data_IF_153278077080
#
_entry.id   IF_153278077080
#
_cell.length_a   1.000
_cell.length_b   1.000
_cell.length_c   1.000
_cell.angle_alpha   90.00
_cell.angle_beta   90.00
_cell.angle_gamma   90.00
#
_symmetry.space_group_name_H-M   'P 1'
#
loop_
_entity.id
_entity.type
_entity.pdbx_description
1 polymer ?
#
# COMPACT_ATOMS: atom_id res chain seq x y z
N UNK A 1 11.34 12.63 -10.40
CA UNK A 1 11.46 11.30 -9.57
C UNK A 1 12.02 10.03 -10.32
N UNK A 2 12.71 9.29 -10.95
CA UNK A 2 13.02 8.23 -11.25
C UNK A 2 12.58 6.59 -10.92
N UNK A 3 12.92 6.66 -9.41
CA UNK A 3 12.64 5.37 -8.86
C UNK A 3 11.95 5.47 -7.29
N UNK A 4 10.57 4.62 -7.17
CA UNK A 4 9.90 4.87 -6.01
C UNK A 4 10.47 3.20 -5.79
N UNK A 5 11.04 2.68 -4.71
CA UNK A 5 11.47 1.34 -4.12
C UNK A 5 10.64 1.85 -2.36
N UNK A 6 11.14 2.84 -1.96
CA UNK A 6 10.54 2.77 -0.41
C UNK A 6 9.75 3.93 -0.54
N UNK A 7 8.35 3.57 0.27
CA UNK A 7 7.90 4.62 1.00
C UNK A 7 8.24 6.17 1.00
N UNK A 8 9.58 5.95 1.98
CA UNK A 8 10.30 6.71 2.53
C UNK A 8 11.34 7.74 0.92
N UNK A 9 11.40 7.56 0.02
CA UNK A 9 11.91 7.88 -1.54
C UNK A 9 11.24 9.25 -1.62
N UNK A 10 9.83 9.57 -1.21
CA UNK A 10 9.22 10.92 -1.29
C UNK A 10 9.21 11.46 0.25
N UNK A 11 9.45 12.87 -0.63
CA UNK A 11 9.53 13.89 0.60
C UNK A 11 8.00 13.74 1.28
N UNK A 12 7.42 14.86 2.53
CA UNK A 12 6.28 14.76 2.99
C UNK A 12 4.99 15.47 1.43
N UNK A 13 5.80 17.13 0.91
CA UNK A 13 5.08 17.84 0.31
C UNK A 13 5.40 16.70 -1.33
N UNK A 14 5.70 16.28 -1.81
CA UNK A 14 6.08 14.76 -3.00
C UNK A 14 4.71 14.04 -2.60
N UNK A 15 4.68 13.17 -1.51
CA UNK A 15 3.30 12.81 -0.98
C UNK A 15 1.63 13.94 -0.77
N UNK A 16 1.83 15.31 -0.89
CA UNK A 16 0.93 16.35 -0.39
C UNK A 16 1.03 16.29 -2.35
N UNK A 17 1.77 16.73 -2.71
CA UNK A 17 1.53 16.98 -4.53
C UNK A 17 0.86 15.85 -5.36
N UNK A 18 1.22 14.34 -4.93
CA UNK A 18 0.62 13.23 -5.57
C UNK A 18 -0.61 12.84 -5.24
N UNK A 19 -1.24 13.72 -3.58
CA UNK A 19 -2.42 13.39 -2.93
C UNK A 19 -3.62 14.16 -3.45
N UNK A 20 -2.64 15.69 -4.33
CA UNK A 20 -3.65 16.76 -4.68
C UNK A 20 -3.65 16.26 -6.49
N UNK A 21 -2.37 15.62 -6.67
CA UNK A 21 -2.71 14.98 -8.51
C UNK A 21 -3.74 13.96 -8.46
N UNK A 22 -4.22 13.13 -7.36
CA UNK A 22 -4.96 11.88 -7.36
C UNK A 22 -6.57 12.71 -6.96
N UNK A 23 -6.68 13.77 -6.42
CA UNK A 23 -7.47 14.30 -6.16
C UNK A 23 -8.05 15.06 -7.37
N UNK A 24 -7.20 15.93 -8.01
CA UNK A 24 -8.16 16.42 -9.33
C UNK A 24 -8.51 15.47 -10.37
N UNK A 25 -7.86 14.17 -10.60
CA UNK A 25 -8.20 12.86 -10.94
C UNK A 25 -9.42 12.85 -10.97
N UNK A 26 -9.68 12.34 -9.66
CA UNK A 26 -11.19 12.27 -9.26
C UNK A 26 -12.20 12.82 -9.52
N UNK A 27 -11.80 14.63 -9.22
CA UNK A 27 -12.69 15.33 -9.69
C UNK A 27 -13.03 15.54 -11.42
N UNK A 28 -12.36 15.42 -12.00
CA UNK A 28 -12.52 15.12 -13.37
C UNK A 28 -11.68 14.77 -14.40
N UNK A 29 -12.11 13.04 -14.48
CA UNK A 29 -11.17 12.10 -15.23
C UNK A 29 -10.92 12.21 -16.39
N UNK A 30 -11.84 12.99 -17.37
CA UNK A 30 -11.86 13.07 -19.02
C UNK A 30 -10.80 14.02 -19.38
N UNK A 31 -10.29 15.06 -18.39
CA UNK A 31 -9.16 15.89 -18.54
C UNK A 31 -7.75 14.73 -18.58
N UNK A 32 -7.68 13.59 -17.95
CA UNK A 32 -6.81 12.85 -18.16
C UNK A 32 -6.82 11.63 -19.02
N UNK A 33 -7.63 11.33 -19.45
CA UNK A 33 -8.05 9.79 -20.20
C UNK A 33 -7.10 9.89 -21.73
N UNK A 34 -6.69 11.19 -21.99
CA UNK A 34 -5.09 10.73 -23.30
C UNK A 34 -3.87 11.24 -22.87
N UNK A 35 -3.79 11.85 -21.58
CA UNK A 35 -2.05 12.29 -20.93
C UNK A 35 -1.00 11.21 -21.37
N UNK A 36 -1.43 9.96 -20.93
CA UNK A 36 -0.48 9.11 -21.22
C UNK A 36 -0.39 8.03 -22.94
N UNK A 37 -1.44 8.97 -23.73
CA UNK A 37 -0.73 8.51 -25.07
C UNK A 37 0.32 8.52 -25.82
N UNK A 38 0.21 7.20 -26.47
CA UNK A 38 1.79 6.49 -27.12
C UNK A 38 2.54 6.07 -25.84
N UNK A 39 2.49 6.28 -24.36
CA UNK A 39 3.12 5.67 -23.40
C UNK A 39 2.79 4.14 -23.01
N UNK A 40 4.08 3.57 -22.45
CA UNK A 40 3.68 2.17 -22.21
C UNK A 40 4.25 1.75 -20.73
N UNK A 41 3.02 1.26 -20.14
CA UNK A 41 3.46 0.64 -18.97
C UNK A 41 3.96 -0.63 -19.09
N UNK A 42 5.32 -1.02 -18.24
CA UNK A 42 5.57 -2.28 -18.38
C UNK A 42 5.09 -3.14 -16.96
N UNK A 43 4.38 -3.95 -16.55
CA UNK A 43 3.79 -4.72 -15.19
C UNK A 43 4.57 -5.93 -15.27
N UNK A 44 5.80 -6.20 -14.55
CA UNK A 44 6.83 -7.31 -14.25
C UNK A 44 6.32 -8.17 -12.22
N UNK A 45 5.28 -8.79 -13.23
CA UNK A 45 4.74 -9.67 -11.62
C UNK A 45 5.67 -10.96 -11.50
N UNK A 46 6.64 -10.95 -11.11
CA UNK A 46 7.57 -12.24 -10.65
C UNK A 46 7.42 -13.75 -9.57
N UNK A 47 6.35 -12.21 -9.02
CA UNK A 47 5.03 -13.23 -7.77
C UNK A 47 3.87 -12.29 -8.12
N UNK A 48 2.66 -13.63 -7.93
CA UNK A 48 1.42 -13.27 -8.33
C UNK A 48 0.88 -12.13 -7.61
N UNK A 49 0.06 -11.22 -8.19
CA UNK A 49 -1.10 -10.29 -7.15
C UNK A 49 -1.71 -9.98 -8.39
N UNK A 50 -3.21 -9.90 -8.43
CA UNK A 50 -4.24 -9.81 -9.32
C UNK A 50 -4.39 -8.36 -8.99
N UNK A 51 -4.89 -7.85 -7.62
CA UNK A 51 -5.01 -6.43 -7.13
C UNK A 51 -4.45 -5.75 -7.34
N UNK A 52 -3.41 -5.83 -7.41
CA UNK A 52 -2.04 -4.12 -7.52
C UNK A 52 -1.51 -4.56 -9.06
N UNK A 53 -1.51 -5.84 -9.66
CA UNK A 53 -0.95 -6.10 -11.48
C UNK A 53 -2.34 -4.69 -12.29
N UNK A 54 -3.33 -5.29 -11.82
CA UNK A 54 -4.98 -4.69 -12.18
C UNK A 54 -5.20 -3.28 -12.32
N UNK A 55 -4.75 -3.00 -11.14
CA UNK A 55 -5.03 -1.57 -10.61
C UNK A 55 -3.67 -0.46 -11.21
N UNK A 56 -2.95 -1.21 -11.80
CA UNK A 56 -1.36 -0.17 -12.44
C UNK A 56 -1.95 -0.20 -13.92
N UNK A 57 -2.74 -1.55 -14.21
CA UNK A 57 -2.70 -1.72 -15.77
C UNK A 57 -3.94 -0.55 -15.98
N UNK A 58 -5.37 -1.20 -15.20
CA UNK A 58 -6.07 0.30 -15.75
C UNK A 58 -5.83 1.55 -15.00
N UNK A 59 -5.16 1.69 -13.82
CA UNK A 59 -4.78 3.43 -13.87
C UNK A 59 -3.87 3.68 -15.46
N UNK A 60 -3.01 3.34 -16.20
CA UNK A 60 -2.20 3.49 -17.32
C UNK A 60 -3.43 3.81 -18.38
N UNK A 61 -4.47 2.78 -18.28
CA UNK A 61 -5.63 2.40 -19.51
C UNK A 61 -6.19 3.45 -19.51
N UNK A 62 -6.83 3.94 -18.36
CA UNK A 62 -7.45 5.18 -17.94
C UNK A 62 -6.77 6.71 -17.90
N UNK A 63 -5.34 6.64 -18.43
CA UNK A 63 -4.92 7.95 -18.91
C UNK A 63 -4.49 7.92 -20.72
N UNK A 64 -4.93 6.50 -20.90
CA UNK A 64 -5.05 6.26 -22.12
C UNK A 64 -3.61 5.94 -23.17
N UNK A 65 -2.93 5.82 -22.19
CA UNK A 65 -1.34 4.79 -22.41
C UNK A 65 -1.53 3.40 -22.91
N UNK A 66 -1.12 2.23 -23.25
CA UNK A 66 -0.79 0.66 -22.89
C UNK A 66 0.20 0.38 -22.00
N UNK A 67 -0.65 -1.19 -21.97
CA UNK A 67 0.18 -2.09 -21.02
C UNK A 67 0.77 -3.53 -21.76
N UNK A 68 1.80 -3.37 -20.99
CA UNK A 68 2.38 -5.03 -21.74
C UNK A 68 3.24 -5.78 -20.01
N UNK A 69 3.66 -7.03 -20.25
CA UNK A 69 4.07 -7.85 -18.90
C UNK A 69 3.53 -8.97 -18.76
N UNK A 70 3.71 -9.80 -17.58
CA UNK A 70 3.77 -11.16 -17.19
C UNK A 70 2.80 -10.92 -15.55
N UNK A 71 2.47 -11.91 -15.69
CA UNK A 71 1.54 -12.31 -14.11
C UNK A 71 2.57 -12.99 -13.49
N UNK A 72 3.43 -14.04 -13.73
CA UNK A 72 4.13 -14.78 -12.87
C UNK A 72 5.59 -15.14 -13.62
N UNK A 73 6.75 -15.47 -13.03
CA UNK A 73 7.90 -15.69 -13.30
C UNK A 73 8.04 -16.94 -14.45
N UNK A 74 7.40 -17.95 -14.00
CA UNK A 74 7.44 -19.35 -14.76
C UNK A 74 7.03 -19.12 -16.26
N UNK A 75 6.27 -18.67 -16.13
CA UNK A 75 5.63 -18.36 -18.02
C UNK A 75 7.00 -17.16 -18.93
N UNK A 76 8.22 -16.67 -18.15
CA UNK A 76 8.74 -15.90 -18.62
C UNK A 76 10.47 -16.31 -18.69
N UNK A 77 11.35 -15.76 -19.33
CA UNK A 77 12.64 -16.03 -19.65
C UNK A 77 13.40 -16.46 -17.96
N UNK A 78 12.86 -16.01 -17.22
CA UNK A 78 13.33 -15.79 -15.53
C UNK A 78 13.31 -17.82 -15.67
N UNK A 79 11.88 -18.30 -15.89
CA UNK A 79 12.09 -19.77 -15.81
C UNK A 79 13.50 -20.48 -16.49
N UNK A 80 14.29 -20.14 -17.46
CA UNK A 80 15.24 -20.22 -18.36
C UNK A 80 16.54 -19.88 -17.45
N UNK A 81 16.94 -19.25 -16.41
CA UNK A 81 17.60 -18.40 -15.82
C UNK A 81 18.16 -17.57 -15.96
N UNK A 82 17.30 -16.35 -16.40
CA UNK A 82 17.60 -15.22 -16.72
C UNK A 82 17.77 -14.19 -15.79
N UNK A 83 18.23 -13.56 -15.72
CA UNK A 83 18.72 -12.49 -14.06
C UNK A 83 17.71 -11.51 -14.54
N UNK A 84 17.25 -10.89 -13.21
CA UNK A 84 16.37 -10.01 -12.94
C UNK A 84 17.42 -8.10 -13.46
N UNK A 85 18.54 -8.73 -13.71
CA UNK A 85 18.98 -7.26 -14.34
C UNK A 85 19.25 -7.30 -15.93
N UNK A 86 18.90 -8.60 -16.34
CA UNK A 86 18.52 -8.69 -17.65
C UNK A 86 17.28 -8.39 -18.02
N UNK A 87 16.16 -9.09 -17.43
CA UNK A 87 15.07 -8.66 -17.98
C UNK A 87 14.53 -7.08 -17.41
N UNK A 88 15.33 -6.58 -16.79
CA UNK A 88 14.96 -5.03 -17.16
C UNK A 88 15.92 -4.21 -18.40
N UNK A 89 17.11 -4.93 -18.48
CA UNK A 89 18.06 -3.69 -19.45
C UNK A 89 16.80 -3.95 -21.23
N UNK A 90 16.30 -5.36 -21.35
CA UNK A 90 15.49 -5.56 -22.34
C UNK A 90 14.02 -4.77 -22.07
N UNK A 91 13.80 -5.46 -21.33
CA UNK A 91 12.19 -4.76 -21.00
C UNK A 91 12.17 -3.38 -20.91
N UNK A 92 12.88 -2.33 -20.46
CA UNK A 92 13.23 -0.97 -20.46
C UNK A 92 13.71 -0.67 -22.19
N UNK A 93 13.81 -1.37 -22.93
CA UNK A 93 13.25 -0.95 -24.76
C UNK A 93 12.19 -1.15 -24.94
N UNK A 94 11.08 -1.22 -24.25
CA UNK A 94 9.69 -1.71 -24.86
C UNK A 94 9.08 -0.57 -24.34
N UNK A 95 9.39 -0.12 -22.71
CA UNK A 95 8.31 0.35 -22.39
C UNK A 95 9.22 2.11 -21.75
N UNK A 96 7.85 2.79 -21.79
CA UNK A 96 8.48 4.51 -20.90
C UNK A 96 9.16 4.48 -19.20
N UNK A 97 7.60 3.03 -18.44
CA UNK A 97 7.78 3.21 -17.06
C UNK A 97 7.50 1.36 -16.48
N UNK A 98 8.32 1.40 -15.67
CA UNK A 98 8.19 -0.03 -15.07
C UNK A 98 7.21 0.12 -13.93
N UNK A 99 5.96 -1.28 -13.04
CA UNK A 99 5.97 -1.50 -11.90
C UNK A 99 6.48 -3.04 -12.03
N UNK A 100 7.00 -3.31 -10.70
CA UNK A 100 7.93 -4.39 -10.89
C UNK A 100 7.52 -4.88 -9.31
N UNK A 101 6.91 -6.54 -9.30
CA UNK A 101 6.72 -7.04 -8.15
C UNK A 101 7.49 -7.91 -8.29
N UNK A 102 8.37 -8.51 -6.93
CA UNK A 102 9.42 -9.76 -6.86
C UNK A 102 8.82 -10.38 -5.73
N UNK A 103 9.10 -11.74 -5.59
CA UNK A 103 9.34 -12.58 -4.06
C UNK A 103 10.81 -12.16 -3.44
N UNK A 104 11.21 -11.54 -3.54
CA UNK A 104 12.71 -11.41 -3.42
C UNK A 104 12.93 -10.11 -3.16
N UNK A 105 13.40 -9.68 -1.70
CA UNK A 105 13.72 -8.53 -1.23
C UNK A 105 14.54 -7.43 -1.66
N UNK A 106 14.46 -6.25 -1.55
CA UNK A 106 15.31 -5.58 -2.74
C UNK A 106 15.58 -5.57 -3.93
N UNK A 107 14.74 -6.76 -4.61
CA UNK A 107 15.28 -6.92 -6.26
C UNK A 107 14.79 -6.18 -6.94
N UNK A 108 14.07 -4.96 -6.77
CA UNK A 108 13.45 -3.74 -7.57
C UNK A 108 14.72 -3.02 -7.30
N UNK A 109 15.28 -2.53 -6.12
CA UNK A 109 16.39 -2.26 -5.93
C UNK A 109 17.22 -2.38 -6.54
N UNK A 110 17.86 -3.79 -7.27
CA UNK A 110 19.02 -3.82 -8.27
C UNK A 110 18.74 -3.74 -9.18
N UNK A 111 17.00 -3.63 -9.86
CA UNK A 111 16.32 -3.84 -10.96
C UNK A 111 16.87 -2.18 -11.51
N UNK A 112 16.95 -1.11 -10.84
CA UNK A 112 16.86 0.46 -10.73
C UNK A 112 18.04 0.44 -10.89
N UNK A 113 19.66 -0.78 -10.99
CA UNK A 113 21.02 -0.50 -11.68
C UNK A 113 20.71 -0.47 -13.12
N UNK A 114 20.04 -1.25 -13.62
CA UNK A 114 20.00 -1.49 -15.56
C UNK A 114 18.47 -0.97 -15.42
N UNK A 115 17.73 -0.15 -15.37
CA UNK A 115 17.14 0.58 -15.78
C UNK A 115 16.87 1.54 -16.59
N UNK A 116 16.56 1.84 -17.74
CA UNK A 116 17.05 3.07 -18.43
C UNK A 116 15.91 3.87 -18.35
N UNK A 117 14.26 3.49 -18.14
CA UNK A 117 13.23 3.91 -17.67
C UNK A 117 12.65 4.46 -15.96
N UNK A 118 12.05 5.06 -15.26
CA UNK A 118 11.34 4.77 -14.46
C UNK A 118 10.85 3.47 -13.91
N UNK A 119 11.09 3.45 -13.02
CA UNK A 119 10.96 2.11 -12.20
C UNK A 119 10.10 1.85 -10.63
N UNK A 120 8.70 1.81 -10.51
CA UNK A 120 8.04 1.38 -9.29
C UNK A 120 8.03 0.37 -9.10
N UNK A 121 8.49 -0.07 -7.38
CA UNK A 121 8.00 -1.34 -6.47
C UNK A 121 6.91 -1.30 -6.48
N UNK A 122 5.85 -2.38 -6.73
CA UNK A 122 4.82 -3.12 -6.89
C UNK A 122 4.49 -4.02 -5.64
N UNK A 123 5.89 -4.15 -4.74
CA UNK A 123 6.14 -4.93 -3.26
C UNK A 123 6.93 -6.22 -4.02
N UNK A 124 7.92 -6.22 -2.91
CA UNK A 124 9.00 -6.75 -2.84
C UNK A 124 8.63 -7.69 -1.22
N UNK A 125 8.94 -9.23 -1.24
CA UNK A 125 9.06 -9.81 -0.37
C UNK A 125 8.12 -9.81 0.80
N UNK A 126 8.55 -9.43 1.84
CA UNK A 126 8.06 -9.20 3.37
C UNK A 126 8.52 -7.59 3.02
N UNK A 127 9.31 -6.79 2.35
CA UNK A 127 9.78 -5.89 2.84
C UNK A 127 9.00 -4.45 2.76
N UNK A 128 8.57 -4.04 1.50
CA UNK A 128 8.23 -2.86 1.17
C UNK A 128 6.68 -3.10 0.14
N UNK A 129 5.81 -2.18 0.49
CA UNK A 129 4.84 -1.89 -1.00
C UNK A 129 4.40 -0.33 -1.11
N UNK A 130 5.13 0.72 -1.11
CA UNK A 130 4.86 2.14 -1.08
C UNK A 130 3.96 2.27 -1.78
N UNK A 131 3.55 1.73 -3.08
CA UNK A 131 2.15 2.25 -3.68
C UNK A 131 1.01 1.86 -2.61
N UNK A 132 0.83 0.87 -1.73
CA UNK A 132 -0.18 0.10 -0.62
C UNK A 132 0.08 1.42 -0.06
N UNK A 133 1.21 1.93 1.22
CA UNK A 133 1.42 2.66 2.18
C UNK A 133 0.54 4.36 1.02
N UNK A 134 1.21 4.49 -0.06
CA UNK A 134 0.32 6.12 -0.85
C UNK A 134 -1.41 5.57 -1.13
N UNK A 135 -1.80 4.61 -1.03
CA UNK A 135 -2.60 4.29 -1.44
C UNK A 135 -3.93 4.64 0.18
N UNK A 136 -3.31 4.69 0.99
CA UNK A 136 -3.79 4.36 2.66
C UNK A 136 -3.46 5.90 2.79
N UNK A 137 -2.56 6.60 2.60
CA UNK A 137 -2.38 7.88 3.02
C UNK A 137 -3.11 8.80 1.85
N UNK A 138 -3.60 8.39 0.63
CA UNK A 138 -4.67 9.02 -0.20
C UNK A 138 -5.95 9.25 0.90
N UNK A 139 -6.03 7.49 1.06
CA UNK A 139 -7.66 7.37 1.71
C UNK A 139 -7.69 7.99 3.03
N UNK A 140 -6.75 8.35 3.91
CA UNK A 140 -6.72 8.79 5.23
C UNK A 140 -7.17 10.36 4.97
N UNK A 141 -6.50 10.87 3.70
CA UNK A 141 -6.44 11.91 3.87
C UNK A 141 -7.99 12.39 3.03
N UNK A 142 -8.85 11.48 2.29
CA UNK A 142 -9.88 11.48 1.63
C UNK A 142 -10.82 11.52 2.36
N UNK A 143 -10.95 10.78 3.74
CA UNK A 143 -12.24 10.73 4.91
C UNK A 143 -11.94 11.47 6.23
N UNK A 144 -10.79 11.89 6.34
CA UNK A 144 -10.25 12.92 7.19
C UNK A 144 -9.73 14.11 7.10
N UNK A 145 -9.65 14.87 6.27
CA UNK A 145 -9.08 15.68 5.45
C UNK A 145 -8.12 16.23 5.98
N UNK A 146 -7.02 15.53 6.60
CA UNK A 146 -5.72 15.86 6.88
C UNK A 146 -5.08 14.44 7.16
N UNK A 147 -3.47 14.70 7.66
CA UNK A 147 -3.01 13.13 7.98
C UNK A 147 -2.05 13.57 8.88
N UNK A 148 -2.41 14.55 9.49
CA UNK A 148 -1.94 15.28 10.96
C UNK A 148 -2.75 14.96 12.19
N UNK A 149 -2.91 15.41 13.61
CA UNK A 149 -3.73 15.00 14.64
C UNK A 149 -4.45 13.46 14.43
N UNK A 150 -4.26 12.72 14.58
CA UNK A 150 -4.67 11.31 14.30
C UNK A 150 -4.06 10.10 15.04
N UNK A 151 -5.54 9.43 15.58
CA UNK A 151 -5.12 8.28 16.46
C UNK A 151 -4.96 7.39 15.50
N UNK A 152 -4.16 6.39 15.26
CA UNK A 152 -4.47 5.19 14.24
C UNK A 152 -4.18 3.72 15.09
N UNK A 153 -4.95 2.94 15.23
CA UNK A 153 -5.13 1.44 15.69
C UNK A 153 -5.14 0.36 14.51
N UNK A 154 -3.46 -0.39 14.58
CA UNK A 154 -3.34 -1.20 13.72
C UNK A 154 -3.70 -2.89 14.11
N UNK A 155 -4.21 -3.39 13.93
CA UNK A 155 -4.92 -4.43 13.95
C UNK A 155 -4.50 -6.08 13.35
N UNK A 156 -4.06 -7.20 14.42
CA UNK A 156 -3.91 -8.17 13.42
C UNK A 156 -2.52 -8.72 13.54
N UNK A 157 -2.19 -8.90 12.37
CA UNK A 157 -0.61 -9.48 12.15
C UNK A 157 0.84 -8.22 12.23
N UNK A 158 0.95 -7.87 13.24
CA UNK A 158 1.61 -6.62 13.19
C UNK A 158 3.40 -6.81 13.41
N UNK A 159 3.38 -8.18 13.18
CA UNK A 159 4.91 -8.77 13.18
C UNK A 159 5.20 -9.05 11.78
N UNK A 160 4.82 -9.61 10.94
CA UNK A 160 4.80 -9.56 9.31
C UNK A 160 4.17 -8.75 8.21
N UNK A 161 3.45 -7.82 9.01
CA UNK A 161 2.45 -6.89 8.24
C UNK A 161 3.33 -5.92 7.73
N UNK A 162 4.36 -5.89 6.55
CA UNK A 162 4.97 -5.11 5.62
C UNK A 162 4.21 -3.69 5.21
N UNK A 163 2.80 -3.86 5.43
CA UNK A 163 1.80 -2.71 5.27
C UNK A 163 1.68 -1.89 6.55
N UNK A 164 1.59 -2.13 7.82
CA UNK A 164 1.60 -2.04 8.75
C UNK A 164 3.16 -1.13 9.03
N UNK A 165 4.39 -1.66 8.67
CA UNK A 165 5.41 -1.43 9.04
C UNK A 165 6.28 -0.05 7.92
N UNK A 166 5.14 -0.07 6.90
CA UNK A 166 4.99 1.35 5.88
C UNK A 166 4.38 1.88 6.45
N UNK A 167 3.20 1.70 6.47
CA UNK A 167 2.37 3.21 7.18
C UNK A 167 2.68 3.45 8.40
N UNK A 168 2.92 2.71 9.45
CA UNK A 168 3.66 3.48 10.35
C UNK A 168 4.77 4.46 10.10
N UNK A 169 5.80 3.89 9.16
CA UNK A 169 6.93 5.01 8.78
C UNK A 169 6.52 6.41 8.06
N UNK A 170 5.78 5.65 7.44
CA UNK A 170 5.07 7.21 6.86
C UNK A 170 4.25 8.55 7.44
N UNK A 171 3.55 7.55 8.30
CA UNK A 171 2.16 8.60 9.15
C UNK A 171 3.26 9.13 10.47
N UNK A 172 4.97 8.83 10.56
CA UNK A 172 5.45 9.10 11.80
C UNK A 172 6.09 10.45 11.15
N UNK A 173 5.91 10.93 9.97
CA UNK A 173 6.78 12.11 9.70
C UNK A 173 5.49 13.44 9.79
N UNK A 174 4.12 13.15 9.88
CA UNK A 174 3.12 13.96 10.25
C UNK A 174 3.09 14.45 11.64
N UNK A 175 2.47 15.20 12.40
CA UNK A 175 2.60 15.59 13.59
C UNK A 175 1.14 15.00 14.25
N UNK A 176 1.56 14.78 15.60
CA UNK A 176 0.85 14.80 16.47
C UNK A 176 0.12 13.22 16.10
N UNK A 177 0.51 12.33 15.76
CA UNK A 177 0.49 11.08 15.51
C UNK A 177 0.35 10.07 16.64
N UNK A 178 -0.99 9.35 17.02
CA UNK A 178 -0.84 8.43 18.36
C UNK A 178 -1.17 6.86 17.61
N UNK A 179 -0.15 6.26 17.79
CA UNK A 179 -0.03 4.91 17.37
C UNK A 179 -0.85 3.99 18.20
N UNK A 180 -1.73 2.82 17.99
CA UNK A 180 -2.11 1.91 18.56
C UNK A 180 -1.64 0.87 18.00
N UNK A 181 -0.93 -0.75 18.56
CA UNK A 181 -0.86 -1.67 18.09
C UNK A 181 -1.75 -2.61 18.72
N UNK A 182 -2.66 -3.44 18.00
CA UNK A 182 -3.08 -4.56 18.69
C UNK A 182 -3.14 -5.50 18.29
N UNK A 183 -2.59 -6.31 18.85
CA UNK A 183 -1.66 -7.54 18.81
C UNK A 183 -1.83 -8.45 20.02
N UNK A 184 -1.70 -9.77 19.85
CA UNK A 184 -1.47 -11.18 20.59
C UNK A 184 -0.30 -11.06 21.04
N UNK A 185 0.47 -11.37 22.01
CA UNK A 185 2.23 -11.41 22.16
C UNK A 185 2.99 -11.66 21.04
N UNK A 186 2.20 -12.95 20.50
CA UNK A 186 3.18 -13.73 19.12
C UNK A 186 3.27 -13.01 18.01
N UNK A 187 2.11 -12.05 18.02
CA UNK A 187 2.04 -11.22 16.31
C UNK A 187 2.70 -9.54 17.24
N UNK A 188 3.14 -9.13 18.08
CA UNK A 188 3.09 -8.23 18.46
C UNK A 188 4.20 -6.64 17.30
N UNK A 189 4.69 -5.77 17.10
CA UNK A 189 4.97 -5.00 16.30
C UNK A 189 6.51 -5.67 16.37
N UNK A 190 8.01 -5.45 15.65
CA UNK A 190 8.97 -5.99 15.82
C UNK A 190 9.96 -4.46 16.62
N UNK A 191 10.52 -4.80 17.43
CA UNK A 191 11.67 -4.01 18.27
C UNK A 191 11.88 -3.13 17.43
N UNK A 192 12.66 -3.94 16.42
CA UNK A 192 13.32 -2.65 15.65
C UNK A 192 12.65 -0.69 15.31
N UNK A 193 11.20 -1.74 14.75
CA UNK A 193 10.08 -0.38 14.87
C UNK A 193 10.05 0.35 15.86
N UNK A 194 10.23 -0.12 16.75
CA UNK A 194 9.91 0.51 18.43
C UNK A 194 11.30 1.51 18.64
N UNK A 195 12.16 0.77 18.50
CA UNK A 195 13.04 1.79 18.59
C UNK A 195 14.28 2.71 17.73
N UNK A 196 13.69 1.99 16.93
CA UNK A 196 14.43 2.84 15.69
C UNK A 196 13.68 3.85 14.69
N UNK A 197 12.36 3.81 15.32
CA UNK A 197 11.17 4.79 14.57
C UNK A 197 10.85 5.29 15.93
N UNK A 198 9.77 4.50 16.78
CA UNK A 198 9.05 5.31 17.62
C UNK A 198 9.63 5.90 18.76
N UNK A 199 10.59 5.21 19.23
CA UNK A 199 11.16 5.87 20.82
C UNK A 199 12.41 6.93 20.19
N UNK A 200 12.86 6.59 18.77
CA UNK A 200 13.94 7.45 18.49
C UNK A 200 13.28 8.63 18.00
N UNK A 201 11.84 9.35 17.78
CA UNK A 201 11.31 10.15 17.14
C UNK A 201 10.70 10.45 18.66
N UNK A 202 10.79 10.00 19.37
CA UNK A 202 9.42 10.18 20.80
C UNK A 202 7.73 10.15 20.27
N UNK A 203 7.78 9.08 19.75
CA UNK A 203 6.11 9.15 19.17
C UNK A 203 5.66 8.67 20.12
N UNK A 204 4.16 9.26 20.18
CA UNK A 204 3.04 8.74 21.35
C UNK A 204 2.66 7.11 20.49
N UNK A 205 2.67 6.20 21.14
CA UNK A 205 1.96 5.08 21.09
C UNK A 205 2.02 3.99 22.19
N UNK A 206 1.38 3.16 22.08
CA UNK A 206 0.56 2.19 22.83
C UNK A 206 0.42 0.62 22.33
N UNK A 207 0.80 -0.28 23.39
CA UNK A 207 0.83 -1.61 22.70
C UNK A 207 -0.75 -2.33 23.25
N UNK A 208 -1.66 -2.89 22.94
CA UNK A 208 -2.96 -3.51 23.56
C UNK A 208 -3.33 -4.92 22.59
N UNK A 209 -4.22 -5.74 23.99
CA UNK A 209 -4.50 -7.05 23.29
C UNK A 209 -5.84 -6.91 22.70
N UNK A 210 -7.14 -6.05 22.71
CA UNK A 210 -8.11 -6.49 22.04
C UNK A 210 -8.53 -4.59 21.61
N UNK A 211 -8.87 -5.11 20.49
CA UNK A 211 -9.49 -3.65 19.62
C UNK A 211 -10.50 -2.89 20.94
N UNK A 212 -11.34 -3.47 22.14
CA UNK A 212 -12.50 -3.08 23.12
C UNK A 212 -12.23 -2.24 23.52
N UNK A 213 -10.25 -2.34 24.11
CA UNK A 213 -9.88 -1.72 24.78
C UNK A 213 -9.99 -0.04 24.37
N UNK A 214 -9.22 -0.03 23.09
CA UNK A 214 -9.20 1.83 22.09
C UNK A 214 -9.99 1.77 21.39
N UNK A 215 -10.80 1.22 21.03
CA UNK A 215 -12.11 1.71 19.86
C UNK A 215 -12.63 3.00 19.62
N UNK A 216 -13.19 3.48 21.28
CA UNK A 216 -13.50 4.81 21.41
C UNK A 216 -12.76 5.67 21.20
N UNK A 217 -10.92 5.56 20.99
CA UNK A 217 -10.37 6.49 20.82
C UNK A 217 -10.07 6.69 19.50
N UNK A 218 -9.82 5.99 18.33
CA UNK A 218 -9.64 5.75 17.49
C UNK A 218 -9.66 6.45 16.28
N UNK A 219 -8.96 7.44 15.31
CA UNK A 219 -9.68 8.02 14.32
C UNK A 219 -9.98 6.83 13.03
N UNK A 220 -8.67 5.83 12.77
CA UNK A 220 -8.37 4.65 12.14
C UNK A 220 -8.02 3.36 12.69
N UNK A 221 -8.69 2.77 12.11
CA UNK A 221 -8.75 1.11 12.16
C UNK A 221 -7.88 0.24 11.24
N UNK A 222 -6.75 0.03 11.27
CA UNK A 222 -6.48 -0.71 10.02
C UNK A 222 -6.42 -1.84 10.25
N UNK A 223 -7.20 -2.81 9.74
CA UNK A 223 -7.41 -4.18 9.81
C UNK A 223 -6.37 -5.16 9.30
N UNK A 224 -5.78 -5.96 9.17
CA UNK A 224 -4.96 -7.04 8.70
C UNK A 224 -4.94 -8.23 9.13
N UNK A 225 -5.24 -9.29 7.64
CA UNK A 225 -5.26 -10.73 7.78
C UNK A 225 -3.82 -11.09 8.96
N UNK A 226 -3.93 -12.30 9.79
CA UNK A 226 -3.18 -13.38 10.16
C UNK A 226 -2.53 -13.70 8.64
N UNK A 227 -1.33 -13.68 8.65
CA UNK A 227 -0.44 -14.47 7.37
C UNK A 227 -0.71 -16.02 7.35
N UNK A 228 -0.68 -16.96 7.19
CA UNK A 228 -0.77 -18.53 7.03
C UNK A 228 0.62 -18.85 6.57
N UNK A 229 0.82 -17.86 5.46
CA UNK A 229 2.27 -18.58 4.70
C UNK A 229 3.63 -18.04 5.61
N UNK A 230 3.45 -17.09 7.01
CA UNK A 230 4.31 -17.00 7.97
C UNK A 230 4.89 -17.83 8.96
N UNK A 231 3.92 -18.65 8.99
CA UNK A 231 4.02 -19.15 10.71
C UNK A 231 4.87 -20.83 9.86
N UNK A 232 5.41 -21.21 10.75
CA UNK A 232 6.20 -22.32 10.77
C UNK A 232 5.71 -23.63 11.17
N UNK A 233 4.43 -23.27 12.15
CA UNK A 233 3.67 -24.33 13.27
C UNK A 233 2.32 -23.75 12.60
N UNK A 234 1.49 -24.88 12.04
CA UNK A 234 0.16 -24.57 11.48
C UNK A 234 -0.97 -24.75 12.76
N UNK A 235 -0.57 -25.39 13.99
CA UNK A 235 -1.02 -25.23 15.34
C UNK A 235 -1.36 -23.60 15.93
N UNK A 236 0.07 -22.65 15.37
CA UNK A 236 -0.01 -21.59 16.17
C UNK A 236 -1.03 -20.64 15.13
N UNK A 237 -0.86 -20.90 14.06
CA UNK A 237 -1.78 -20.65 12.65
C UNK A 237 -3.37 -20.80 13.38
N UNK A 238 -3.50 -21.76 13.56
CA UNK A 238 -5.01 -21.97 13.73
C UNK A 238 -5.36 -20.97 15.20
N UNK A 239 -4.78 -21.67 15.70
CA UNK A 239 -5.13 -20.25 17.41
C UNK A 239 -5.18 -18.90 17.18
N UNK A 240 -4.55 -18.84 16.40
CA UNK A 240 -4.55 -17.17 16.56
C UNK A 240 -4.95 -16.19 15.01
N UNK A 241 -5.77 -17.16 13.85
CA UNK A 241 -6.29 -17.06 12.51
C UNK A 241 -7.67 -15.68 13.30
N UNK A 242 -8.15 -16.76 14.04
CA UNK A 242 -9.49 -15.82 14.19
C UNK A 242 -9.46 -15.20 15.87
N UNK A 243 -8.55 -14.71 15.77
CA UNK A 243 -8.12 -13.96 17.39
C UNK A 243 -8.73 -12.48 17.12
N UNK A 244 -8.73 -11.58 16.42
CA UNK A 244 -9.94 -10.70 15.96
C UNK A 244 -10.53 -10.73 14.40
N UNK A 245 -12.05 -10.84 14.89
CA UNK A 245 -13.25 -10.29 14.12
C UNK A 245 -13.71 -8.76 14.49
N UNK A 246 -13.57 -8.41 13.35
CA UNK A 246 -14.51 -6.70 13.97
C UNK A 246 -15.42 -7.16 13.37
N UNK A 247 -16.71 -7.19 14.01
CA UNK A 247 -18.08 -6.99 13.92
C UNK A 247 -18.58 -5.56 14.23
N UNK A 248 -20.17 -5.55 14.51
CA UNK A 248 -20.86 -4.25 14.10
C UNK A 248 -20.90 -4.21 15.53
N UNK A 249 -21.24 -4.90 16.51
CA UNK A 249 -20.61 -4.63 18.11
C UNK A 249 -19.83 -4.31 18.47
N UNK A 250 -18.79 -4.59 17.91
CA UNK A 250 -17.28 -4.18 18.19
C UNK A 250 -17.15 -2.27 18.21
N UNK A 251 -18.05 -2.06 16.77
CA UNK A 251 -18.31 -0.93 16.11
C UNK A 251 -19.24 0.07 16.97
N UNK A 252 -20.32 -0.36 17.87
CA UNK A 252 -20.67 0.50 18.35
C UNK A 252 -20.09 1.62 19.00
N UNK A 253 -19.07 1.48 19.83
CA UNK A 253 -18.94 1.98 20.71
C UNK A 253 -17.58 2.98 20.06
N UNK A 254 -17.11 3.07 18.60
CA UNK A 254 -16.55 3.94 17.97
C UNK A 254 -16.81 4.99 18.17
N UNK A 255 -16.18 5.84 17.46
CA UNK A 255 -16.30 7.49 16.71
C UNK A 255 -17.04 7.22 15.98
N UNK A 256 -17.62 7.78 15.01
CA UNK A 256 -18.84 7.56 14.23
C UNK A 256 -18.06 7.98 12.88
N UNK A 257 -17.01 8.51 13.22
CA UNK A 257 -16.10 9.39 11.93
C UNK A 257 -14.94 8.47 11.75
N UNK A 258 -14.73 7.62 12.42
CA UNK A 258 -13.88 6.41 12.38
C UNK A 258 -14.23 5.86 11.01
N UNK A 259 -12.89 5.40 10.28
CA UNK A 259 -12.64 4.51 9.08
C UNK A 259 -11.72 3.04 9.69
N UNK A 260 -12.60 2.59 8.28
CA UNK A 260 -11.65 0.84 9.08
C UNK A 260 -11.42 0.76 7.51
N UNK A 261 -9.81 0.57 7.97
CA UNK A 261 -9.39 -0.22 6.26
C UNK A 261 -8.30 -1.55 6.51
N UNK A 262 -8.07 -1.71 5.44
CA UNK A 262 -8.05 -3.00 5.12
C UNK A 262 -6.74 -2.85 3.61
N UNK A 263 -5.88 -3.93 3.58
CA UNK A 263 -5.31 -3.73 2.54
C UNK A 263 -4.85 -4.91 1.49
N UNK A 264 -6.59 -5.59 1.62
CA UNK A 264 -6.84 -7.13 1.12
C UNK A 264 -5.88 -7.78 0.84
N UNK A 265 -6.26 -9.24 0.67
CA UNK A 265 -7.66 -9.64 1.19
C UNK A 265 -7.57 -10.11 2.07
N UNK A 266 -9.40 -10.07 2.66
CA UNK A 266 -9.62 -10.12 4.10
C UNK A 266 -9.84 -11.85 3.42
N UNK A 267 -9.85 -12.21 4.76
CA UNK A 267 -10.27 -13.68 5.27
C UNK A 267 -11.77 -13.43 5.99
N UNK A 268 -11.60 -13.66 7.26
CA UNK A 268 -12.85 -13.69 8.59
C UNK A 268 -12.58 -12.69 9.27
N UNK A 269 -11.28 -11.73 9.03
CA UNK A 269 -10.78 -10.87 10.47
C UNK A 269 -11.65 -9.44 10.33
N UNK A 270 -13.01 -9.05 9.29
CA UNK A 270 -13.63 -8.27 9.41
C UNK A 270 -15.17 -9.35 8.79
N UNK A 271 -15.95 -9.45 9.62
CA UNK A 271 -17.72 -9.94 9.53
C UNK A 271 -18.45 -8.87 8.38
N UNK A 272 -18.97 -9.65 7.18
CA UNK A 272 -19.64 -9.52 6.03
C UNK A 272 -20.39 -8.58 6.35
N UNK A 273 -21.28 -7.94 7.46
CA UNK A 273 -21.95 -7.08 7.87
C UNK A 273 -21.29 -5.53 7.90
N UNK A 274 -19.93 -5.74 8.37
CA UNK A 274 -19.30 -4.63 8.32
C UNK A 274 -19.07 -3.57 6.76
N UNK A 275 -19.31 -4.64 6.24
CA UNK A 275 -19.61 -4.08 4.46
C UNK A 275 -20.46 -3.13 4.19
N UNK A 276 -21.43 -3.08 4.51
CA UNK A 276 -22.73 -1.64 4.64
C UNK A 276 -22.62 -0.68 5.92
N UNK A 277 -21.47 -0.94 6.70
CA UNK A 277 -21.34 0.47 7.76
C UNK A 277 -20.65 1.30 6.98
N UNK A 278 -20.88 2.75 6.63
CA UNK A 278 -20.35 3.57 6.30
C UNK A 278 -19.21 4.19 6.61
N UNK A 279 -18.50 3.55 8.10
CA UNK A 279 -17.16 3.65 8.54
C UNK A 279 -15.98 2.58 7.48
N UNK A 280 -16.88 1.43 7.12
CA UNK A 280 -16.01 0.64 6.18
C UNK A 280 -15.43 0.96 4.88
N UNK A 281 -14.04 1.52 4.43
CA UNK A 281 -13.22 2.36 3.86
C UNK A 281 -12.48 1.51 2.99
N UNK A 282 -12.36 0.16 3.38
CA UNK A 282 -11.19 -0.81 2.55
C UNK A 282 -11.57 -0.95 0.93
N UNK A 283 -12.93 -0.73 0.58
CA UNK A 283 -12.91 -1.07 -0.72
C UNK A 283 -13.33 0.51 -1.50
N UNK A 284 -13.62 1.64 -1.38
CA UNK A 284 -13.07 2.89 -1.45
C UNK A 284 -11.45 2.96 -1.22
N UNK A 285 -10.42 2.40 -0.09
CA UNK A 285 -9.37 1.98 -0.72
C UNK A 285 -8.50 1.90 -1.36
N UNK A 286 -9.34 0.57 -1.89
CA UNK A 286 -8.89 -0.16 -3.41
C UNK A 286 -9.14 0.71 -5.24
N UNK A 287 -10.25 1.75 -4.71
CA UNK A 287 -10.52 3.19 -6.17
C UNK A 287 -9.37 3.69 -5.53
N UNK A 288 -9.18 4.44 -4.37
CA UNK A 288 -7.97 5.40 -4.15
C UNK A 288 -6.71 4.87 -4.68
N UNK A 289 -6.49 3.44 -4.82
CA UNK A 289 -5.16 2.94 -5.20
C UNK A 289 -5.11 3.06 -6.35
N UNK A 290 -6.16 2.88 -7.31
CA UNK A 290 -6.15 3.48 -9.00
C UNK A 290 -5.33 4.71 -9.23
N UNK A 291 -6.30 5.93 -8.60
CA UNK A 291 -6.26 7.40 -8.70
C UNK A 291 -5.06 7.64 -8.05
N UNK A 292 -4.26 6.75 -7.11
CA UNK A 292 -2.94 7.21 -6.66
C UNK A 292 -1.91 7.03 -7.31
N UNK A 293 -2.18 5.42 -8.30
CA UNK A 293 -1.08 4.86 -9.31
C UNK A 293 -0.89 5.95 -10.74
N UNK A 294 -2.29 6.33 -10.71
CA UNK A 294 -2.42 7.51 -12.41
C UNK A 294 -1.68 8.85 -11.87
N UNK A 295 -1.81 9.43 -10.39
CA UNK A 295 -1.21 10.14 -9.88
C UNK A 295 0.29 9.78 -10.34
N UNK A 296 0.72 8.93 -9.30
CA UNK A 296 2.35 8.37 -9.58
C UNK A 296 2.70 8.17 -11.06
N UNK A 297 1.82 7.54 -11.79
CA UNK A 297 2.46 7.34 -13.33
C UNK A 297 2.68 8.61 -13.74
N UNK A 298 1.71 9.68 -13.79
CA UNK A 298 2.24 10.99 -14.69
C UNK A 298 3.26 11.45 -13.90
N UNK A 299 3.05 11.63 -12.58
CA UNK A 299 4.62 12.38 -11.85
C UNK A 299 6.20 11.71 -12.51
N UNK A 300 5.87 10.42 -12.08
CA UNK A 300 7.49 9.54 -13.07
C UNK A 300 7.59 10.06 -14.31
N UNK A 301 6.44 10.23 -15.27
CA UNK A 301 6.44 10.72 -16.76
C UNK A 301 6.69 11.41 -17.01
N UNK A 302 6.87 12.92 -15.75
CA UNK A 302 6.37 14.21 -16.06
C UNK A 302 5.81 14.57 -16.65
N UNK A 303 4.40 14.33 -17.38
CA UNK A 303 3.26 14.55 -17.10
C UNK A 303 1.69 15.13 -16.37
N UNK A 304 2.14 15.82 -15.37
CA UNK A 304 1.37 16.00 -14.32
C UNK A 304 1.11 17.76 -14.90
N UNK A 305 1.91 18.16 -15.73
CA UNK A 305 1.10 19.51 -15.73
C UNK A 305 0.46 19.30 -17.46
N UNK A 306 0.88 18.58 -18.19
CA UNK A 306 0.27 18.19 -19.55
C UNK A 306 -0.95 17.64 -19.96
N UNK A 307 -1.91 18.13 -18.81
CA UNK A 307 -3.28 17.85 -18.19
C UNK A 307 -3.99 19.19 -19.15
N UNK A 308 -4.78 18.90 -20.20
CA UNK A 308 -5.94 20.08 -20.99
C UNK A 308 -6.49 20.75 -20.37
N UNK A 309 -6.61 22.15 -20.43
CA UNK A 309 -7.58 22.78 -19.82
C UNK A 309 -9.11 22.73 -19.83
#
# INVERSE_FOLDING_TARGET
MKYLIDPMDLSVEEIDELIDIANDIIKDRTRYQDVCRHKILATLFFEPSTRTRLSFESAMLSLGGSVLGFSSANNTSASKGESVSDTISVVSSYCDIIAMRHPKEGAPLVATRKSTVPLINAGDGGHNHPTQTLTDLLTIYREKGRLDNLTIGFCGDLKFGRTVHSLTKAMSRYKNIKFVFIAPPELKIPEYLKHDLLDAKNLDYREVETIEEVIEDLDILYMTRVQKERFFNEQDYIRLKDTYILDLKKLEKSKSDLIVMHPLPRVNEIAIEVDDDPRAKYFDQVQNGRFMRMALILKMLGLENEVER
#
